data_IF_301878049498
#
_entry.id   IF_301878049498
#
_cell.length_a   1.000
_cell.length_b   1.000
_cell.length_c   1.000
_cell.angle_alpha   90.00
_cell.angle_beta   90.00
_cell.angle_gamma   90.00
#
_symmetry.space_group_name_H-M   'P 1'
#
loop_
_entity.id
_entity.type
_entity.pdbx_description
1 polymer ?
#
# COMPACT_ATOMS: atom_id res chain seq x y z
N UNK A 1 15.15 9.71 3.31
CA UNK A 1 14.15 11.00 3.27
C UNK A 1 13.46 11.11 1.95
N UNK A 2 13.43 11.06 0.93
CA UNK A 2 13.25 11.81 -0.22
C UNK A 2 11.47 11.38 -0.96
N UNK A 3 11.33 9.80 -1.19
CA UNK A 3 10.48 9.55 -1.46
C UNK A 3 9.16 9.90 -1.21
N UNK A 4 8.66 9.94 0.34
CA UNK A 4 7.43 10.66 1.02
C UNK A 4 7.63 12.00 0.61
N UNK A 5 8.64 12.61 1.17
CA UNK A 5 8.61 14.96 1.10
C UNK A 5 8.52 15.00 0.00
N UNK A 6 9.08 14.27 -1.29
CA UNK A 6 9.71 14.61 -2.20
C UNK A 6 9.53 13.69 -3.73
N UNK A 7 8.04 13.27 -3.62
CA UNK A 7 7.44 12.63 -4.53
C UNK A 7 6.95 13.59 -6.00
N UNK A 8 6.42 15.15 -5.51
CA UNK A 8 6.55 16.24 -6.30
C UNK A 8 7.80 16.71 -6.74
N UNK A 9 9.07 15.95 -6.65
CA UNK A 9 10.20 16.39 -6.46
C UNK A 9 11.49 15.60 -7.66
N UNK A 10 11.44 14.17 -7.46
CA UNK A 10 11.57 13.04 -8.37
C UNK A 10 10.76 12.62 -9.15
N UNK A 11 10.80 11.99 -10.10
CA UNK A 11 9.80 11.54 -11.19
C UNK A 11 10.07 10.03 -10.61
N UNK A 12 10.69 9.26 -10.23
CA UNK A 12 10.63 7.73 -9.93
C UNK A 12 12.09 7.41 -8.97
N UNK A 13 11.87 6.45 -8.28
CA UNK A 13 12.88 6.04 -7.21
C UNK A 13 13.50 4.71 -7.10
N UNK A 14 14.41 4.56 -7.14
CA UNK A 14 14.99 3.22 -6.93
C UNK A 14 16.17 3.03 -5.87
N UNK A 15 15.94 1.85 -4.87
CA UNK A 15 17.31 1.47 -4.01
C UNK A 15 17.31 0.48 -4.01
N UNK A 16 18.85 -0.34 -3.12
CA UNK A 16 19.10 -1.42 -2.56
C UNK A 16 19.68 -1.46 -1.39
N UNK A 17 19.27 -2.61 -0.83
CA UNK A 17 19.42 -3.08 0.83
C UNK A 17 19.33 -2.20 1.76
N UNK A 18 18.26 -1.07 1.73
CA UNK A 18 17.85 -0.32 2.78
C UNK A 18 16.89 -0.99 3.17
N UNK A 19 15.90 -0.31 4.50
CA UNK A 19 14.80 -0.07 3.98
C UNK A 19 14.76 1.23 3.23
N UNK A 20 14.22 1.12 2.04
CA UNK A 20 13.62 2.64 1.12
C UNK A 20 12.76 3.32 1.39
N UNK A 21 12.63 2.76 2.87
CA UNK A 21 11.36 2.52 3.99
C UNK A 21 11.56 2.91 5.48
N UNK A 22 12.61 3.27 5.50
CA UNK A 22 12.79 4.29 6.88
C UNK A 22 12.12 5.41 6.49
N UNK A 23 11.88 5.76 5.40
CA UNK A 23 11.51 6.85 4.73
C UNK A 23 9.74 6.77 4.80
N UNK A 24 9.45 5.48 4.54
CA UNK A 24 8.16 4.87 4.74
C UNK A 24 8.00 4.23 6.27
N UNK A 25 8.61 4.44 7.49
CA UNK A 25 7.24 5.07 8.60
C UNK A 25 5.70 4.81 7.49
N UNK A 26 5.08 4.41 7.22
CA UNK A 26 3.68 4.26 6.18
C UNK A 26 3.15 4.93 6.06
N UNK A 27 2.91 6.43 5.61
CA UNK A 27 3.04 7.44 5.31
C UNK A 27 2.62 7.42 4.20
N UNK A 28 1.47 6.80 3.95
CA UNK A 28 0.78 7.85 2.35
C UNK A 28 0.58 8.86 2.24
N UNK A 29 1.81 9.98 2.40
CA UNK A 29 1.65 11.21 2.81
C UNK A 29 2.50 12.01 1.42
N UNK A 30 2.84 11.34 0.68
CA UNK A 30 3.95 11.95 -0.40
C UNK A 30 2.24 12.46 -1.40
N UNK A 31 3.01 13.61 -2.10
CA UNK A 31 2.01 14.38 -3.00
C UNK A 31 1.27 13.34 -4.29
N UNK A 32 1.90 12.98 -4.83
CA UNK A 32 1.00 12.03 -6.13
C UNK A 32 1.92 10.13 -5.85
N UNK A 33 1.10 9.52 -6.21
CA UNK A 33 2.02 8.02 -6.87
C UNK A 33 3.74 8.18 -7.21
N UNK A 34 4.39 7.34 -7.41
CA UNK A 34 5.60 7.68 -7.73
C UNK A 34 5.95 6.05 -8.14
N UNK A 35 6.83 6.05 -9.47
CA UNK A 35 7.52 4.82 -9.81
C UNK A 35 8.14 4.43 -8.57
N UNK A 36 8.46 2.98 -8.19
CA UNK A 36 9.43 2.65 -7.12
C UNK A 36 9.99 1.74 -8.41
N UNK A 37 11.17 0.76 -7.98
CA UNK A 37 12.48 -0.12 -7.77
C UNK A 37 12.98 -0.40 -6.61
N UNK A 38 12.95 -1.62 -5.83
CA UNK A 38 13.71 -2.18 -5.00
C UNK A 38 13.82 -3.35 -5.25
N UNK A 39 15.50 -3.55 -4.77
CA UNK A 39 16.37 -4.81 -4.47
C UNK A 39 16.49 -5.18 -3.49
N UNK A 40 16.41 -6.16 -2.88
CA UNK A 40 16.96 -6.35 -1.71
C UNK A 40 17.38 -8.34 -1.58
N UNK A 41 18.38 -8.41 -0.38
CA UNK A 41 19.13 -9.59 -0.22
C UNK A 41 18.21 -10.20 0.65
N UNK A 42 18.09 -11.95 0.01
CA UNK A 42 16.82 -12.82 0.84
C UNK A 42 17.81 -13.34 2.08
N UNK A 43 18.84 -12.64 2.28
CA UNK A 43 20.11 -13.31 3.40
C UNK A 43 20.29 -12.11 4.25
N UNK A 44 19.72 -11.02 3.90
CA UNK A 44 19.77 -9.81 4.62
C UNK A 44 19.15 -9.71 6.14
N UNK A 45 20.07 -9.67 6.80
CA UNK A 45 20.08 -10.02 8.45
C UNK A 45 19.93 -8.75 9.14
N UNK A 46 21.01 -7.42 8.44
CA UNK A 46 20.68 -6.44 9.03
C UNK A 46 19.48 -5.43 8.69
N UNK A 47 19.15 -5.05 7.44
CA UNK A 47 17.68 -4.61 7.17
C UNK A 47 17.24 -6.09 6.67
N UNK A 48 16.24 -6.58 7.77
CA UNK A 48 15.83 -7.60 7.78
C UNK A 48 15.06 -7.83 6.69
N UNK A 49 15.39 -9.16 5.82
CA UNK A 49 14.22 -9.59 4.95
C UNK A 49 12.68 -10.08 4.98
N UNK A 50 12.51 -10.20 6.29
CA UNK A 50 11.45 -10.71 6.98
C UNK A 50 10.36 -10.02 6.93
N UNK A 51 10.82 -8.59 7.11
CA UNK A 51 9.76 -7.18 6.65
C UNK A 51 9.29 -6.61 5.83
N UNK A 52 10.47 -7.00 4.64
CA UNK A 52 10.68 -6.40 2.69
C UNK A 52 8.91 -6.49 2.63
N UNK A 53 8.13 -7.85 2.45
CA UNK A 53 6.68 -8.15 1.82
C UNK A 53 5.94 -7.43 2.37
N UNK A 54 5.92 -6.71 3.80
CA UNK A 54 4.93 -6.15 4.49
C UNK A 54 4.61 -4.95 3.26
N UNK A 55 6.71 -4.12 3.25
CA UNK A 55 6.51 -2.87 2.97
C UNK A 55 5.89 -3.31 1.35
N UNK A 56 6.24 -4.14 0.73
CA UNK A 56 5.99 -3.67 -0.94
C UNK A 56 4.58 -4.07 -0.64
N UNK A 57 3.73 -4.17 0.13
CA UNK A 57 2.43 -4.63 0.22
C UNK A 57 1.90 -2.91 0.31
N UNK A 58 2.28 -2.02 1.17
CA UNK A 58 1.77 -0.80 1.12
C UNK A 58 2.13 -0.27 0.08
N UNK A 59 3.54 0.16 -0.61
CA UNK A 59 3.96 0.80 -1.61
C UNK A 59 2.93 0.25 -3.00
N UNK A 60 2.21 -0.96 -2.98
CA UNK A 60 1.52 -1.28 -3.72
C UNK A 60 0.30 -0.80 -3.81
N UNK A 61 -0.30 -0.54 -2.60
CA UNK A 61 -1.50 0.10 -2.01
C UNK A 61 -1.36 1.50 -2.43
N UNK A 62 0.32 2.01 -2.14
CA UNK A 62 0.16 4.10 -2.44
C UNK A 62 0.05 4.55 -3.65
N UNK A 63 0.73 3.33 -4.70
CA UNK A 63 1.02 3.41 -6.03
C UNK A 63 -0.59 2.75 -6.81
N UNK A 64 -1.35 2.77 -6.28
CA UNK A 64 -2.49 1.92 -6.76
C UNK A 64 -2.28 0.94 -7.61
N UNK A 65 -1.12 -0.33 -7.26
CA UNK A 65 -0.78 -0.88 -8.46
C UNK A 65 -1.66 -2.15 -7.80
N UNK A 66 -1.60 -3.16 -8.89
CA UNK A 66 -2.24 -4.75 -9.23
C UNK A 66 -1.06 -4.88 -8.28
N UNK A 67 -2.15 -5.66 -7.37
CA UNK A 67 -1.42 -6.43 -5.78
C UNK A 67 -0.56 -7.75 -6.10
N UNK A 68 -1.17 -8.54 -7.36
CA UNK A 68 -0.88 -9.96 -7.25
C UNK A 68 0.33 -9.10 -8.71
N UNK A 69 1.33 -9.88 -8.26
CA UNK A 69 2.29 -9.38 -9.39
C UNK A 69 2.99 -10.59 -10.44
N UNK A 70 3.33 -10.04 -12.00
CA UNK A 70 4.06 -10.52 -12.66
C UNK A 70 5.51 -11.22 -12.50
N UNK A 71 5.76 -12.18 -11.93
CA UNK A 71 7.05 -12.82 -11.76
C UNK A 71 7.69 -13.70 -12.24
N UNK A 72 8.96 -13.33 -12.25
CA UNK A 72 10.07 -14.03 -13.20
C UNK A 72 11.10 -13.90 -12.83
N UNK A 73 12.05 -15.35 -12.69
CA UNK A 73 12.61 -15.57 -11.93
C UNK A 73 14.06 -16.35 -12.35
N UNK A 74 15.23 -16.18 -12.19
CA UNK A 74 16.47 -16.65 -12.42
C UNK A 74 17.21 -17.09 -11.72
N UNK A 75 16.77 -18.78 -11.41
CA UNK A 75 17.57 -19.65 -10.42
C UNK A 75 18.95 -19.02 -10.07
N UNK A 76 19.57 -18.90 -8.90
CA UNK A 76 20.75 -18.58 -8.07
C UNK A 76 21.26 -17.52 -8.60
N UNK A 77 19.71 -16.60 -8.79
CA UNK A 77 19.70 -15.10 -9.11
C UNK A 77 19.20 -14.24 -8.27
N UNK A 78 17.91 -14.22 -9.29
CA UNK A 78 17.07 -13.11 -8.64
C UNK A 78 15.49 -13.69 -8.51
N UNK A 79 14.53 -13.18 -7.91
CA UNK A 79 13.08 -13.33 -7.96
C UNK A 79 12.67 -11.95 -8.45
N UNK A 80 12.38 -11.54 -9.74
CA UNK A 80 11.45 -10.65 -10.16
C UNK A 80 10.07 -10.64 -9.84
N UNK A 81 9.68 -9.47 -9.15
CA UNK A 81 8.09 -9.40 -9.06
C UNK A 81 8.01 -8.26 -10.08
N UNK A 82 6.89 -7.88 -10.74
CA UNK A 82 6.35 -6.96 -11.41
C UNK A 82 4.89 -6.13 -10.77
N UNK A 83 4.79 -5.60 -9.94
CA UNK A 83 3.14 -5.04 -9.84
C UNK A 83 2.90 -3.77 -10.65
N UNK A 84 1.74 -4.56 -11.53
CA UNK A 84 1.70 -3.37 -12.93
C UNK A 84 0.86 -1.98 -12.21
N UNK A 85 1.14 -1.48 -13.04
CA UNK A 85 0.15 -0.01 -12.42
C UNK A 85 -0.96 -0.21 -12.47
N UNK A 86 -2.15 0.49 -12.51
CA UNK A 86 -3.38 0.35 -12.77
C UNK A 86 -3.67 2.23 -13.16
N UNK A 87 -5.10 2.55 -13.67
CA UNK A 87 -5.57 4.20 -13.93
C UNK A 87 -4.97 4.49 -13.10
N UNK A 88 -4.46 6.00 -12.91
CA UNK A 88 -3.82 7.18 -12.41
C UNK A 88 -2.64 6.55 -11.36
N UNK A 89 -2.29 5.39 -11.38
CA UNK A 89 -1.09 4.73 -10.61
C UNK A 89 0.37 4.72 -11.55
N UNK A 90 1.43 3.81 -10.05
CA UNK A 90 2.36 3.54 -11.16
C UNK A 90 2.76 1.85 -10.51
N UNK A 91 3.85 1.20 -11.26
CA UNK A 91 4.26 0.24 -11.16
C UNK A 91 5.21 0.26 -10.06
N UNK A 92 4.92 -0.61 -8.80
CA UNK A 92 6.04 -1.25 -8.12
C UNK A 92 7.17 -2.31 -8.36
N UNK A 93 8.07 -2.26 -9.14
CA UNK A 93 9.26 -3.41 -8.62
C UNK A 93 10.04 -3.91 -8.04
N UNK A 94 10.34 -5.38 -8.09
CA UNK A 94 10.98 -5.64 -6.10
C UNK A 94 11.94 -7.05 -7.16
N UNK A 95 13.03 -7.04 -6.86
CA UNK A 95 14.00 -7.80 -6.68
C UNK A 95 14.05 -8.48 -5.49
N UNK A 96 14.47 -9.92 -5.48
CA UNK A 96 14.60 -10.67 -4.25
C UNK A 96 16.17 -11.72 -4.82
N UNK A 97 17.38 -10.87 -4.15
CA UNK A 97 18.49 -11.63 -5.18
C UNK A 97 18.89 -12.88 -4.13
N UNK A 98 19.00 -14.42 -4.55
CA UNK A 98 19.59 -15.46 -3.61
C UNK A 98 21.08 -15.12 -2.89
N UNK A 99 21.29 -15.35 -2.05
CA UNK A 99 22.26 -15.48 -1.10
C UNK A 99 22.86 -14.28 -1.18
N UNK A 100 22.08 -13.25 -1.29
CA UNK A 100 22.18 -11.34 -1.25
C UNK A 100 22.16 -11.03 0.51
N UNK A 101 23.49 -10.88 1.42
CA UNK A 101 23.12 -10.18 2.56
C UNK A 101 23.32 -8.53 2.42
N UNK A 102 23.30 -7.73 3.30
CA UNK A 102 23.27 -6.64 3.53
C UNK A 102 24.35 -6.43 2.25
N UNK A 103 23.98 -5.51 1.38
CA UNK A 103 25.15 -5.34 0.18
C UNK A 103 24.52 -3.81 -0.49
N UNK A 104 25.89 -3.06 -0.97
CA UNK A 104 25.26 -1.38 -1.60
C UNK A 104 25.11 -1.94 -3.23
N UNK A 105 25.51 -3.01 -3.25
CA UNK A 105 25.44 -3.63 -5.14
C UNK A 105 25.20 -5.21 -5.56
N UNK A 106 25.03 -5.43 -6.55
CA UNK A 106 24.31 -6.58 -6.78
C UNK A 106 24.91 -6.80 -8.39
N UNK A 107 25.07 -7.83 -9.00
CA UNK A 107 25.50 -8.25 -10.12
C UNK A 107 24.09 -9.23 -10.35
N UNK A 108 23.28 -9.71 -10.05
CA UNK A 108 22.23 -10.56 -10.01
C UNK A 108 20.94 -10.00 -10.25
N UNK A 109 21.11 -9.09 -11.13
CA UNK A 109 20.17 -8.30 -11.82
C UNK A 109 19.91 -8.70 -13.38
N UNK A 110 18.77 -8.45 -14.28
CA UNK A 110 18.66 -8.72 -15.34
C UNK A 110 19.78 -8.16 -16.52
N UNK A 111 19.90 -6.78 -15.87
CA UNK A 111 21.08 -5.93 -16.88
C UNK A 111 22.86 -6.62 -16.19
N UNK A 112 22.76 -7.70 -15.15
CA UNK A 112 24.36 -8.05 -14.94
C UNK A 112 24.87 -6.44 -13.65
N UNK A 113 24.53 -5.67 -13.47
CA UNK A 113 24.29 -4.12 -12.55
C UNK A 113 23.06 -3.60 -12.22
N UNK A 114 23.20 -4.09 -11.11
CA UNK A 114 21.67 -3.26 -10.18
C UNK A 114 21.90 -1.68 -10.22
N UNK A 115 22.80 -0.83 -10.78
CA UNK A 115 23.27 0.55 -10.99
C UNK A 115 22.27 0.25 -12.37
N UNK A 116 22.93 -0.27 -13.48
CA UNK A 116 21.79 -0.05 -14.72
C UNK A 116 20.75 -0.37 -14.46
N UNK A 117 20.26 -1.56 -14.06
CA UNK A 117 18.84 -1.84 -13.77
C UNK A 117 17.91 -0.48 -13.20
N UNK A 118 18.48 -0.34 -12.11
CA UNK A 118 17.45 1.22 -11.38
C UNK A 118 17.29 2.57 -12.60
N UNK A 119 18.65 2.65 -13.09
CA UNK A 119 18.75 3.45 -14.15
C UNK A 119 17.90 3.39 -15.25
N UNK A 120 18.27 2.61 -15.91
CA UNK A 120 17.31 1.74 -16.94
C UNK A 120 15.38 2.05 -16.71
N UNK A 121 14.84 1.47 -15.19
CA UNK A 121 13.61 2.20 -14.58
C UNK A 121 13.50 3.54 -14.43
N UNK A 122 14.48 4.20 -13.89
CA UNK A 122 14.09 5.66 -13.63
C UNK A 122 14.07 6.47 -14.92
N UNK A 123 14.62 6.03 -15.99
CA UNK A 123 14.87 6.77 -16.92
C UNK A 123 13.35 7.08 -17.98
N UNK A 124 12.61 5.81 -17.37
CA UNK A 124 11.32 6.27 -18.06
C UNK A 124 10.39 7.06 -18.09
N UNK A 125 10.73 7.83 -16.45
CA UNK A 125 10.17 8.37 -15.85
C UNK A 125 10.35 10.21 -16.17
N UNK A 126 8.89 10.90 -16.01
CA UNK A 126 9.16 12.32 -15.77
C UNK A 126 8.41 12.87 -14.62
N UNK A 127 8.43 13.77 -13.89
CA UNK A 127 7.27 14.65 -13.49
C UNK A 127 6.29 14.74 -13.77
N UNK A 128 6.23 14.81 -15.31
CA UNK A 128 4.78 15.10 -15.99
C UNK A 128 4.09 13.93 -16.19
N UNK A 129 5.22 12.59 -15.91
CA UNK A 129 4.10 11.29 -15.93
C UNK A 129 2.81 11.14 -15.82
N UNK A 130 1.34 10.60 -16.84
CA UNK A 130 0.41 10.62 -16.16
C UNK A 130 0.06 10.37 -14.78
N UNK A 131 -0.04 10.81 -13.70
CA UNK A 131 -1.41 9.97 -12.95
C UNK A 131 -2.36 10.58 -11.90
N UNK A 132 -2.95 9.93 -11.07
CA UNK A 132 -4.05 10.61 -10.37
C UNK A 132 -3.35 11.06 -8.67
N UNK A 133 -2.63 12.55 -9.03
CA UNK A 133 -1.97 13.26 -8.10
C UNK A 133 -3.27 13.31 -6.63
N UNK A 134 -4.35 12.48 -6.50
CA UNK A 134 -4.90 12.74 -5.43
C UNK A 134 -4.84 11.42 -4.81
N UNK A 135 -4.44 10.48 -5.55
CA UNK A 135 -4.76 9.44 -4.97
C UNK A 135 -3.44 8.88 -3.68
N UNK A 136 -4.28 8.09 -2.48
CA UNK A 136 -3.17 8.38 -1.06
C UNK A 136 -3.03 6.85 -1.10
N UNK A 137 -4.31 6.09 -1.27
CA UNK A 137 -4.18 4.56 -0.91
C UNK A 137 -5.40 3.87 -1.82
N UNK A 138 -5.06 3.06 -2.60
CA UNK A 138 -6.14 2.07 -3.49
C UNK A 138 -5.05 0.44 -3.43
N UNK A 139 -5.69 -0.57 -2.14
CA UNK A 139 -5.31 -1.65 -2.19
C UNK A 139 -5.68 -2.79 -3.39
N UNK A 140 -6.73 -2.32 -4.02
CA UNK A 140 -7.22 -3.11 -4.73
C UNK A 140 -7.48 -4.69 -4.42
N UNK A 141 -8.21 -4.64 -3.39
CA UNK A 141 -8.39 -6.07 -2.60
C UNK A 141 -9.49 -7.02 -3.32
N UNK A 142 -10.08 -6.54 -4.19
CA UNK A 142 -10.89 -7.65 -5.25
C UNK A 142 -9.93 -8.01 -6.16
N UNK A 143 -8.86 -7.84 -6.42
CA UNK A 143 -8.34 -8.68 -7.29
C UNK A 143 -8.13 -9.77 -7.23
N UNK A 144 -8.21 -10.92 -8.63
CA UNK A 144 -8.47 -12.00 -8.38
C UNK A 144 -7.24 -12.58 -8.68
N UNK A 145 -7.00 -14.10 -7.59
CA UNK A 145 -6.08 -14.72 -6.77
C UNK A 145 -4.98 -13.84 -6.21
N UNK A 146 -5.46 -12.42 -5.84
CA UNK A 146 -4.95 -12.21 -4.55
C UNK A 146 -5.77 -12.82 -2.77
N UNK A 147 -4.82 -12.42 -2.13
CA UNK A 147 -5.18 -13.41 -0.49
C UNK A 147 -5.17 -12.62 0.40
N UNK A 148 -6.20 -11.29 0.76
CA UNK A 148 -5.87 -10.01 1.55
C UNK A 148 -5.82 -11.13 2.74
N UNK A 149 -6.03 -12.06 3.37
CA UNK A 149 -5.81 -12.29 5.20
C UNK A 149 -4.16 -12.49 4.93
N UNK A 150 -3.56 -13.05 3.81
CA UNK A 150 -1.82 -13.33 4.20
C UNK A 150 -1.10 -11.86 4.16
N UNK A 151 -1.83 -10.74 3.29
CA UNK A 151 -1.58 -9.19 3.72
C UNK A 151 -2.02 -8.41 4.61
N UNK A 152 -2.45 -9.47 5.68
CA UNK A 152 -3.33 -8.51 6.80
C UNK A 152 -4.32 -8.13 7.04
N UNK A 153 -5.10 -8.49 6.03
CA UNK A 153 -6.80 -7.70 5.97
C UNK A 153 -7.53 -8.85 7.21
N UNK A 154 -8.20 -8.62 7.52
CA UNK A 154 -9.85 -9.65 8.21
C UNK A 154 -10.66 -9.16 7.01
N UNK A 155 -10.79 -10.64 6.64
CA UNK A 155 -11.89 -10.60 5.50
C UNK A 155 -13.23 -11.54 5.91
N UNK A 156 -14.23 -11.48 5.92
CA UNK A 156 -15.21 -12.19 6.51
C UNK A 156 -15.46 -12.64 7.55
N UNK A 157 -15.35 -12.08 8.87
CA UNK A 157 -15.17 -12.51 9.75
C UNK A 157 -16.34 -11.99 11.16
N UNK A 158 -17.42 -12.62 11.41
CA UNK A 158 -18.43 -12.54 11.52
C UNK A 158 -18.94 -11.12 11.44
N UNK A 159 -18.99 -10.14 11.61
CA UNK A 159 -19.80 -8.87 11.09
C UNK A 159 -18.99 -7.93 10.21
N UNK A 160 -17.38 -8.13 10.37
CA UNK A 160 -16.36 -7.66 9.41
C UNK A 160 -16.48 -7.96 7.98
N UNK A 161 -16.64 -7.44 6.96
CA UNK A 161 -16.62 -7.83 5.82
C UNK A 161 -15.19 -7.45 5.15
N UNK A 162 -14.76 -6.30 5.63
CA UNK A 162 -13.26 -6.04 5.48
C UNK A 162 -12.84 -5.26 6.45
N UNK A 163 -11.36 -5.39 6.93
CA UNK A 163 -10.78 -4.81 7.82
C UNK A 163 -9.34 -4.51 7.56
N UNK A 164 -8.44 -3.59 7.89
CA UNK A 164 -7.18 -3.55 7.46
C UNK A 164 -6.97 -2.44 8.93
N UNK A 165 -5.70 -2.32 9.41
CA UNK A 165 -5.21 -1.26 10.50
C UNK A 165 -5.35 -2.62 11.78
N UNK A 166 -4.47 -2.64 12.09
CA UNK A 166 -4.74 -3.01 13.74
C UNK A 166 -3.52 -1.94 14.59
N UNK A 167 -3.85 -1.85 16.39
CA UNK A 167 -2.77 -1.84 17.17
C UNK A 167 -1.69 -2.64 17.45
N UNK A 168 -0.31 -1.77 16.89
CA UNK A 168 0.42 -3.09 17.31
C UNK A 168 1.65 -2.67 17.56
N UNK A 169 1.72 -2.63 18.96
CA UNK A 169 2.61 -2.97 19.80
C UNK A 169 3.59 -3.84 19.64
N UNK A 170 4.97 -3.70 19.34
CA UNK A 170 5.98 -4.50 19.26
C UNK A 170 7.45 -3.93 20.03
N UNK A 171 7.83 -5.12 20.52
CA UNK A 171 9.15 -4.47 21.47
C UNK A 171 10.42 -3.81 20.48
N UNK A 172 10.01 -4.47 19.28
CA UNK A 172 11.08 -4.42 18.27
C UNK A 172 10.88 -2.82 17.75
N UNK A 173 10.20 -2.03 18.14
CA UNK A 173 9.56 -0.94 17.43
C UNK A 173 10.48 -0.81 15.77
N UNK A 174 10.44 -1.40 15.10
CA UNK A 174 10.90 -1.37 13.43
C UNK A 174 9.70 -0.63 12.40
N UNK A 175 8.72 0.02 13.09
CA UNK A 175 8.08 0.93 12.35
C UNK A 175 7.08 0.56 11.12
N UNK A 176 7.34 -0.87 10.85
CA UNK A 176 6.69 -1.84 10.03
C UNK A 176 5.07 -2.12 10.48
N UNK A 177 4.51 -1.34 10.48
CA UNK A 177 2.78 -1.30 10.92
C UNK A 177 2.36 -1.77 9.61
N UNK A 178 0.81 -2.99 9.83
CA UNK A 178 -0.15 -2.80 8.44
C UNK A 178 -0.92 -2.24 9.19
N UNK A 179 -0.60 -0.60 9.07
CA UNK A 179 -2.10 0.70 9.14
C UNK A 179 -1.81 1.57 8.21
N UNK A 180 -3.44 2.44 7.66
CA UNK A 180 -3.11 3.42 7.33
C UNK A 180 -2.60 4.07 7.94
N UNK A 181 -1.91 5.41 7.35
CA UNK A 181 -1.61 6.43 7.61
C UNK A 181 -1.65 7.30 7.11
N UNK A 182 -2.07 8.42 7.65
CA UNK A 182 -2.18 9.61 7.32
C UNK A 182 -2.08 10.98 7.47
N UNK A 183 -1.75 12.12 7.01
CA UNK A 183 -1.65 13.15 7.88
C UNK A 183 -2.67 14.35 7.62
N UNK A 184 -2.73 15.44 8.05
CA UNK A 184 -3.28 16.77 7.97
C UNK A 184 -3.82 16.67 6.32
N UNK A 185 -5.49 17.18 6.10
CA UNK A 185 -5.78 17.03 5.19
C UNK A 185 -7.20 16.47 4.60
N UNK A 186 -7.99 16.82 3.73
CA UNK A 186 -9.09 16.53 3.47
C UNK A 186 -8.90 15.41 2.22
N UNK A 187 -10.19 14.54 2.32
CA UNK A 187 -9.81 13.45 2.38
C UNK A 187 -11.57 12.88 1.71
N UNK A 188 -11.23 12.21 0.77
CA UNK A 188 -12.30 11.14 -0.04
C UNK A 188 -12.38 9.58 0.50
N UNK A 189 -12.91 8.84 1.02
CA UNK A 189 -12.70 7.46 0.83
C UNK A 189 -13.86 6.87 -0.08
N UNK A 190 -13.52 5.87 -0.61
CA UNK A 190 -14.45 5.69 -2.18
C UNK A 190 -14.33 4.46 -2.23
N UNK A 191 -15.64 3.91 -2.45
CA UNK A 191 -15.72 2.15 -2.67
C UNK A 191 -17.19 1.89 -3.38
N UNK A 192 -17.10 0.49 -4.17
CA UNK A 192 -18.59 -0.06 -4.73
C UNK A 192 -18.84 -1.37 -3.92
N UNK A 193 -20.06 -1.01 -2.73
CA UNK A 193 -20.72 -2.19 -2.49
C UNK A 193 -22.16 -2.77 -3.54
N UNK A 194 -21.70 -4.08 -3.65
CA UNK A 194 -22.47 -4.82 -4.26
C UNK A 194 -23.26 -6.30 -3.34
N UNK A 195 -24.49 -6.27 -3.93
CA UNK A 195 -25.58 -6.91 -3.11
C UNK A 195 -26.47 -6.00 -2.64
N UNK A 196 -27.53 -6.77 -1.95
CA UNK A 196 -29.12 -6.53 -1.87
C UNK A 196 -29.20 -5.09 -1.49
N UNK A 197 -29.95 -4.42 -2.00
CA UNK A 197 -30.11 -3.16 -1.93
C UNK A 197 -30.80 -2.87 -0.75
N UNK A 198 -31.36 -3.37 0.18
CA UNK A 198 -31.88 -3.34 0.61
C UNK A 198 -31.37 -3.55 2.20
N UNK A 199 -30.21 -4.03 2.17
CA UNK A 199 -28.82 -3.83 2.98
C UNK A 199 -28.41 -3.14 3.50
N UNK A 200 -27.29 -2.77 4.81
CA UNK A 200 -26.98 -1.43 4.89
C UNK A 200 -25.55 -2.31 5.34
N UNK A 201 -23.89 -1.49 5.49
CA UNK A 201 -22.82 -2.02 5.91
C UNK A 201 -22.60 -0.49 6.92
N UNK A 202 -21.67 -0.55 8.04
CA UNK A 202 -21.57 0.65 8.59
C UNK A 202 -19.44 0.80 8.39
N UNK A 203 -19.27 1.82 7.90
CA UNK A 203 -17.80 2.15 7.58
C UNK A 203 -17.31 2.53 8.65
N UNK A 204 -16.31 2.16 9.59
CA UNK A 204 -15.61 2.63 10.28
C UNK A 204 -14.04 3.14 10.16
N UNK A 205 -13.37 3.85 10.26
CA UNK A 205 -12.15 4.71 10.27
C UNK A 205 -11.68 5.66 11.49
N UNK A 206 -10.85 4.20 12.33
CA UNK A 206 -10.31 5.26 13.98
C UNK A 206 -9.01 5.14 13.82
N UNK A 207 -8.43 6.19 14.38
CA UNK A 207 -7.34 6.62 14.66
C UNK A 207 -6.50 5.80 15.58
N UNK A 208 -5.51 5.02 15.49
CA UNK A 208 -4.39 4.19 16.50
C UNK A 208 -3.68 4.69 17.54
N UNK A 209 -3.25 6.13 16.89
CA UNK A 209 -2.55 6.97 18.22
C UNK A 209 -2.67 7.62 18.52
N UNK A 210 -2.27 8.40 19.66
CA UNK A 210 -2.71 9.38 20.52
C UNK A 210 -4.30 9.15 21.13
N UNK A 211 -5.17 9.68 21.10
CA UNK A 211 -6.57 9.86 21.56
C UNK A 211 -7.61 8.64 21.41
N UNK A 212 -7.18 8.18 20.02
CA UNK A 212 -7.69 7.01 19.34
C UNK A 212 -9.35 7.63 18.89
N UNK A 213 -9.01 8.46 18.42
CA UNK A 213 -10.31 9.38 17.82
C UNK A 213 -11.09 8.59 16.36
N UNK A 214 -12.49 8.68 16.61
CA UNK A 214 -13.31 7.68 15.23
C UNK A 214 -13.61 9.33 14.25
N UNK A 215 -13.10 8.66 13.51
CA UNK A 215 -13.32 9.52 12.02
C UNK A 215 -14.23 9.41 11.20
N UNK A 216 -14.27 7.66 10.87
CA UNK A 216 -15.62 7.67 10.52
C UNK A 216 -16.09 6.01 11.07
N UNK A 217 -17.89 6.92 11.42
CA UNK A 217 -18.50 5.46 11.55
C UNK A 217 -20.60 6.29 11.08
N UNK A 218 -20.45 5.22 9.88
CA UNK A 218 -21.30 5.57 8.82
C UNK A 218 -21.97 4.67 8.81
N UNK A 219 -23.63 3.95 8.39
CA UNK A 219 -24.45 3.54 8.26
C UNK A 219 -24.67 3.60 6.67
N UNK A 220 -24.24 2.48 5.45
CA UNK A 220 -24.74 3.30 3.64
C UNK A 220 -25.19 1.90 3.84
N UNK A 221 -26.05 2.48 2.53
CA UNK A 221 -27.25 1.61 1.69
C UNK A 221 -25.98 0.36 0.72
N UNK A 222 -26.35 -0.54 0.74
CA UNK A 222 -25.30 -1.29 -0.34
C UNK A 222 -26.25 -1.16 -1.29
N UNK A 223 -25.28 -1.60 -2.55
CA UNK A 223 -25.93 -1.35 -3.95
C UNK A 223 -25.27 -0.35 -4.96
N UNK A 224 -24.71 0.76 -4.09
CA UNK A 224 -23.82 1.98 -5.01
C UNK A 224 -22.83 2.30 -4.33
N UNK A 225 -22.09 2.86 -5.81
CA UNK A 225 -20.99 3.78 -5.18
C UNK A 225 -20.99 4.78 -3.93
N UNK A 226 -20.18 4.48 -3.15
CA UNK A 226 -20.22 5.57 -2.05
C UNK A 226 -18.61 6.26 -1.76
N UNK A 227 -18.99 7.16 -1.03
CA UNK A 227 -18.11 8.36 -1.41
C UNK A 227 -18.19 9.22 0.22
N UNK A 228 -17.37 9.06 0.71
CA UNK A 228 -17.61 9.54 2.20
C UNK A 228 -16.33 10.34 2.43
N UNK A 229 -16.60 11.72 2.57
CA UNK A 229 -15.40 12.76 2.97
C UNK A 229 -15.32 13.08 4.26
N UNK A 230 -13.82 12.78 4.67
CA UNK A 230 -13.65 12.98 6.22
C UNK A 230 -12.11 13.95 6.28
N UNK A 231 -11.87 14.30 7.36
CA UNK A 231 -10.63 15.76 7.64
C UNK A 231 -9.76 15.21 8.37
N UNK A 232 -8.75 15.36 8.82
CA UNK A 232 -7.65 14.77 9.36
C UNK A 232 -6.60 16.33 9.92
N UNK A 233 -7.11 16.77 11.10
CA UNK A 233 -6.26 17.62 11.54
C UNK A 233 -5.58 18.10 13.07
N UNK A 234 -5.75 16.56 13.34
CA UNK A 234 -4.41 16.89 14.88
C UNK A 234 -3.09 15.85 14.39
N UNK A 235 -2.53 16.42 12.81
CA UNK A 235 -1.32 16.01 12.38
C UNK A 235 -1.36 14.67 11.98
N UNK A 236 -0.32 14.03 11.79
CA UNK A 236 0.08 12.44 11.34
C UNK A 236 -0.66 11.47 12.42
N UNK A 237 -0.82 10.63 12.03
CA UNK A 237 -1.54 9.32 12.87
C UNK A 237 -1.38 7.78 11.66
N UNK A 238 -1.40 7.02 13.29
CA UNK A 238 -2.03 5.53 11.93
C UNK A 238 -3.49 5.55 12.62
N UNK A 239 -4.23 4.38 11.50
CA UNK A 239 -5.76 4.20 11.52
C UNK A 239 -5.86 2.85 11.33
N UNK A 240 -7.10 2.36 11.75
CA UNK A 240 -8.03 1.15 11.23
C UNK A 240 -9.04 1.40 10.84
N UNK A 241 -9.23 0.45 9.34
CA UNK A 241 -10.71 1.15 8.45
C UNK A 241 -11.35 -0.39 8.36
N UNK A 242 -12.51 -0.53 8.95
CA UNK A 242 -13.55 -1.83 8.90
C UNK A 242 -15.00 -1.25 7.91
N UNK A 243 -15.09 -2.10 7.41
CA UNK A 243 -16.46 -2.01 6.63
C UNK A 243 -17.63 -3.57 7.58
N UNK A 244 -18.55 -3.26 7.72
CA UNK A 244 -19.26 -4.17 8.51
C UNK A 244 -20.45 -4.34 8.20
N UNK A 245 -21.28 -5.89 8.09
CA UNK A 245 -22.18 -6.16 7.60
C UNK A 245 -23.26 -6.22 8.79
N UNK A 246 -24.63 -5.73 8.67
CA UNK A 246 -25.69 -5.86 9.83
C UNK A 246 -25.27 -7.32 10.89
N UNK A 247 -25.22 -8.16 9.41
CA UNK A 247 -25.87 -9.67 9.41
C UNK A 247 -25.07 -10.45 9.03
N UNK A 248 -24.21 -11.73 9.97
CA UNK A 248 -23.21 -12.36 9.26
C UNK A 248 -23.52 -12.84 7.82
N UNK A 249 -24.91 -12.82 7.67
CA UNK A 249 -25.37 -14.11 6.49
C UNK A 249 -25.51 -12.86 5.31
N UNK A 250 -25.27 -11.74 5.54
CA UNK A 250 -25.52 -10.18 4.49
C UNK A 250 -24.61 -10.92 3.58
N UNK A 251 -24.75 -11.07 2.02
CA UNK A 251 -23.77 -11.12 1.08
C UNK A 251 -23.82 -9.93 0.72
N UNK A 252 -22.41 -9.25 1.25
CA UNK A 252 -22.00 -8.00 0.30
C UNK A 252 -20.48 -8.25 -0.31
N UNK A 253 -20.21 -7.58 -1.30
CA UNK A 253 -18.87 -7.39 -1.82
C UNK A 253 -18.51 -6.01 -2.28
N UNK A 254 -17.25 -5.81 -1.62
CA UNK A 254 -16.40 -4.77 -1.94
C UNK A 254 -15.46 -4.40 -2.90
N UNK A 255 -15.88 -3.84 -3.85
CA UNK A 255 -14.60 -3.22 -4.43
C UNK A 255 -14.40 -1.86 -4.97
N UNK A 256 -12.94 -1.56 -5.44
CA UNK A 256 -12.80 0.41 -5.95
C UNK A 256 -12.52 0.49 -4.55
N UNK A 257 -11.86 0.31 -3.78
CA UNK A 257 -11.53 0.74 -2.66
C UNK A 257 -10.36 1.64 -2.77
N UNK A 258 -10.51 2.75 -2.07
CA UNK A 258 -9.65 4.04 -2.07
C UNK A 258 -9.48 4.97 -1.52
N UNK A 259 -8.39 5.93 -0.91
CA UNK A 259 -8.72 6.80 -0.43
C UNK A 259 -8.11 8.07 -1.42
N UNK A 260 -8.91 9.14 -1.38
CA UNK A 260 -7.84 10.20 -2.45
C UNK A 260 -8.15 11.42 -1.70
N UNK A 261 -6.88 12.79 -1.81
CA UNK A 261 -7.38 13.11 -1.54
C UNK A 261 -7.87 14.51 -1.84
N UNK A 262 -8.95 15.67 -1.07
CA UNK A 262 -9.50 16.37 -2.28
C UNK A 262 -8.90 17.55 -1.98
N UNK A 263 -8.63 17.93 -3.30
CA UNK A 263 -8.10 19.56 -3.48
C UNK A 263 -8.85 20.99 -3.36
#
# INVERSE_FOLDING_TARGET
TVANVASNIFAAFASISGYPINEFHLHHTGARPVPFLHIHGKADNFVKYIYVPKIVDDMVARNGAVPVPKKTSVLGKYDKSVYGATSGGFPYVFYEIDGMGHNDYTTNTEDGNSALTMWKFMSQYTLESPCDTTLKWRPNVETPDWDPESHGWTVNKGNILLGFGAEQQTSQNQNVYRSLQLENGKYKLCFHADGDTRKQITVNLCKLTGNHQVIIDKKMSVGNDIVLDFSITDGWGEYSFRILRDKVTDVVKISKLGIYLVK
#
